data_IF_767256252647
#
_entry.id   IF_767256252647
#
_cell.length_a   1.000
_cell.length_b   1.000
_cell.length_c   1.000
_cell.angle_alpha   90.00
_cell.angle_beta   90.00
_cell.angle_gamma   90.00
#
_symmetry.space_group_name_H-M   'P 1'
#
loop_
_entity.id
_entity.type
_entity.pdbx_description
1 polymer ?
#
# COMPACT_ATOMS: atom_id res chain seq x y z
N UNK A 1 5.03 -13.12 3.21
CA UNK A 1 4.72 -11.31 3.41
C UNK A 1 6.04 -10.55 2.71
N UNK A 2 5.84 -9.35 2.44
CA UNK A 2 6.51 -8.71 2.24
C UNK A 2 6.39 -7.12 2.81
N UNK A 3 7.69 -6.97 3.63
CA UNK A 3 7.73 -5.66 4.12
C UNK A 3 8.04 -4.43 3.46
N UNK A 4 7.13 -3.16 3.90
CA UNK A 4 6.99 -2.02 3.54
C UNK A 4 7.40 -1.22 3.85
N UNK A 5 7.15 -0.78 5.09
CA UNK A 5 7.94 -0.04 6.24
C UNK A 5 7.83 -0.34 7.69
N UNK A 6 9.52 0.12 8.69
CA UNK A 6 9.25 -0.10 9.78
C UNK A 6 9.55 1.25 10.62
N UNK A 7 8.80 1.88 11.51
CA UNK A 7 9.09 2.86 12.31
C UNK A 7 8.87 2.30 13.71
N UNK A 8 9.33 3.81 14.61
CA UNK A 8 9.75 3.38 15.89
C UNK A 8 8.27 3.91 16.85
N UNK A 9 7.69 4.52 15.92
CA UNK A 9 6.42 5.17 16.36
C UNK A 9 4.83 5.10 14.93
N UNK A 10 4.07 5.23 15.64
CA UNK A 10 2.36 5.06 14.73
C UNK A 10 2.58 5.53 13.39
N UNK A 11 3.16 6.92 13.67
CA UNK A 11 3.93 8.22 12.78
C UNK A 11 5.06 8.51 12.57
N UNK A 12 5.92 8.11 12.99
CA UNK A 12 7.45 8.71 13.36
C UNK A 12 8.49 8.53 12.54
N UNK A 13 9.10 8.67 12.11
CA UNK A 13 10.34 8.51 11.51
C UNK A 13 11.09 6.95 11.14
N UNK A 14 11.14 7.14 10.04
CA UNK A 14 11.48 5.33 9.81
C UNK A 14 13.12 5.27 10.86
N UNK A 15 12.85 3.77 11.40
CA UNK A 15 14.30 3.73 12.15
C UNK A 15 15.06 2.97 11.32
N UNK A 16 16.10 4.31 11.53
CA UNK A 16 17.18 3.91 10.59
C UNK A 16 18.13 2.05 10.84
N UNK A 17 17.95 1.84 11.90
CA UNK A 17 18.67 0.55 12.31
C UNK A 17 17.63 -1.03 12.61
N UNK A 18 17.73 -0.95 11.71
CA UNK A 18 16.59 -3.08 11.67
C UNK A 18 17.13 -3.35 10.54
N UNK A 19 17.48 -4.73 10.49
CA UNK A 19 17.48 -5.54 9.13
C UNK A 19 16.47 -7.17 9.42
N UNK A 20 16.47 -7.50 8.09
CA UNK A 20 15.45 -8.47 7.65
C UNK A 20 16.29 -9.63 7.88
N UNK A 21 16.20 -10.61 8.77
CA UNK A 21 16.96 -12.03 8.60
C UNK A 21 15.75 -12.92 8.55
N UNK A 22 15.37 -13.84 7.43
CA UNK A 22 14.67 -14.49 6.79
C UNK A 22 13.33 -14.11 6.89
N UNK A 23 12.50 -14.51 8.10
CA UNK A 23 11.32 -14.15 8.37
C UNK A 23 10.98 -12.95 9.63
N UNK A 24 12.24 -12.74 10.66
CA UNK A 24 12.59 -12.06 11.48
C UNK A 24 13.00 -10.73 11.11
N UNK A 25 12.52 -9.77 11.94
CA UNK A 25 13.25 -8.37 12.33
C UNK A 25 13.92 -7.98 13.38
N UNK A 26 15.54 -7.94 13.19
CA UNK A 26 15.93 -7.59 14.07
C UNK A 26 15.99 -6.27 14.38
N UNK A 27 16.17 -5.47 15.25
CA UNK A 27 15.95 -4.02 16.01
C UNK A 27 16.67 -3.72 17.36
N UNK A 28 17.24 -2.58 17.84
CA UNK A 28 17.18 -2.66 19.28
C UNK A 28 16.03 -2.18 19.83
N UNK A 29 14.80 -1.53 19.29
CA UNK A 29 14.06 -0.65 19.63
C UNK A 29 12.95 -1.66 20.83
N UNK A 30 12.39 -1.07 21.60
CA UNK A 30 11.56 -1.80 22.44
C UNK A 30 10.35 -2.01 21.79
N UNK A 31 9.47 -1.37 20.51
CA UNK A 31 8.52 -1.25 20.22
C UNK A 31 8.53 -1.31 18.80
N UNK A 32 8.25 -1.62 17.53
CA UNK A 32 8.20 -2.18 16.26
C UNK A 32 6.85 -1.59 15.70
N UNK A 33 6.75 -0.44 15.04
CA UNK A 33 5.84 -0.50 13.92
C UNK A 33 6.05 -0.83 12.82
N UNK A 34 5.14 -1.95 12.44
CA UNK A 34 5.19 -2.16 10.59
C UNK A 34 4.15 -2.04 9.70
N UNK A 35 4.71 -1.50 8.58
CA UNK A 35 3.89 -1.69 7.58
C UNK A 35 4.11 -2.38 6.40
N UNK A 36 3.18 -3.80 6.21
CA UNK A 36 3.74 -4.52 5.39
C UNK A 36 2.49 -5.46 4.45
N UNK A 37 2.98 -6.02 3.40
CA UNK A 37 1.70 -6.87 2.59
C UNK A 37 1.91 -8.23 3.11
N UNK A 38 0.83 -9.00 3.32
CA UNK A 38 0.52 -10.34 3.83
C UNK A 38 -0.13 -10.61 2.49
N UNK A 39 0.14 -12.22 2.25
CA UNK A 39 -0.40 -12.75 1.02
C UNK A 39 -1.76 -14.02 2.33
N UNK A 40 -2.68 -13.32 1.94
CA UNK A 40 -4.17 -13.52 2.52
C UNK A 40 -4.38 -15.03 1.49
N UNK A 41 -4.95 -16.20 2.26
CA UNK A 41 -5.79 -17.29 1.67
C UNK A 41 -7.14 -17.36 1.95
N UNK A 42 -7.64 -16.85 2.59
CA UNK A 42 -8.73 -16.86 3.18
C UNK A 42 -9.55 -15.47 2.51
N UNK A 43 -10.06 -16.15 2.11
CA UNK A 43 -10.79 -15.39 0.99
C UNK A 43 -12.14 -14.67 1.34
N UNK A 44 -12.95 -14.92 2.96
CA UNK A 44 -13.73 -14.01 3.66
C UNK A 44 -13.05 -12.85 4.13
N UNK A 45 -11.43 -12.72 3.99
CA UNK A 45 -11.27 -11.67 4.53
C UNK A 45 -10.73 -10.51 3.31
N UNK A 46 -10.82 -10.70 1.84
CA UNK A 46 -10.73 -9.75 0.91
C UNK A 46 -11.83 -9.07 0.78
N UNK A 47 -11.51 -8.03 0.62
CA UNK A 47 -12.77 -7.27 -0.36
C UNK A 47 -13.48 -8.01 -0.96
N UNK A 48 -15.23 -7.32 -1.28
CA UNK A 48 -15.90 -8.66 -2.59
C UNK A 48 -15.55 -7.63 -3.74
N UNK A 49 -15.24 -6.56 -3.83
CA UNK A 49 -14.75 -5.70 -5.54
C UNK A 49 -13.47 -6.86 -6.11
N UNK A 50 -12.50 -7.15 -4.39
CA UNK A 50 -11.00 -7.89 -5.38
C UNK A 50 -11.58 -9.34 -5.79
N UNK A 51 -12.52 -10.08 -4.90
CA UNK A 51 -13.12 -11.32 -4.81
C UNK A 51 -13.79 -11.43 -6.56
N UNK A 52 -14.57 -10.68 -6.87
CA UNK A 52 -14.85 -10.83 -8.44
C UNK A 52 -14.02 -10.07 -9.02
N UNK A 53 -12.66 -9.64 -8.94
CA UNK A 53 -11.79 -9.26 -9.81
C UNK A 53 -10.90 -10.66 -9.92
N UNK A 54 -10.77 -11.08 -8.98
CA UNK A 54 -9.59 -12.40 -9.47
C UNK A 54 -10.68 -13.55 -9.20
N UNK A 55 -11.60 -13.68 -9.40
CA UNK A 55 -12.69 -14.62 -10.08
C UNK A 55 -12.75 -14.15 -11.69
N UNK A 56 -12.92 -13.09 -12.23
CA UNK A 56 -13.30 -12.76 -13.68
C UNK A 56 -11.79 -13.18 -14.41
N UNK A 57 -10.32 -12.73 -13.35
CA UNK A 57 -9.05 -12.51 -13.98
C UNK A 57 -8.81 -14.40 -14.25
N UNK A 58 -9.13 -15.61 -13.14
CA UNK A 58 -9.39 -16.93 -13.16
C UNK A 58 -10.09 -17.07 -14.34
N UNK A 59 -11.38 -16.92 -14.74
CA UNK A 59 -12.49 -17.05 -15.62
C UNK A 59 -11.90 -16.59 -17.31
N UNK A 60 -11.27 -15.92 -17.22
CA UNK A 60 -10.49 -15.18 -18.34
C UNK A 60 -9.49 -16.27 -19.23
N UNK A 61 -8.45 -16.43 -18.00
CA UNK A 61 -7.51 -17.37 -17.95
C UNK A 61 -8.16 -19.05 -18.71
N UNK A 62 -9.33 -18.88 -18.11
CA UNK A 62 -9.50 -20.46 -18.39
C UNK A 62 -10.41 -20.38 -19.88
N UNK A 63 -11.27 -19.01 -20.00
CA UNK A 63 -11.87 -18.96 -21.19
C UNK A 63 -11.07 -18.91 -22.46
N UNK A 64 -9.53 -18.39 -22.30
CA UNK A 64 -8.75 -18.19 -23.21
C UNK A 64 -7.52 -19.77 -23.59
N UNK A 65 -7.67 -20.48 -22.53
CA UNK A 65 -6.86 -21.53 -22.20
C UNK A 65 -7.70 -22.68 -22.78
N UNK A 66 -9.05 -23.19 -22.48
CA UNK A 66 -9.81 -24.27 -23.06
C UNK A 66 -11.01 -24.19 -24.01
N UNK A 67 -11.59 -22.88 -23.91
CA UNK A 67 -12.90 -22.58 -24.83
C UNK A 67 -13.02 -22.28 -26.56
N UNK A 68 -11.80 -21.89 -27.06
CA UNK A 68 -11.92 -22.00 -28.43
C UNK A 68 -12.60 -20.73 -29.13
N UNK A 69 -13.34 -20.04 -27.88
CA UNK A 69 -14.08 -19.49 -28.29
C UNK A 69 -14.12 -17.61 -28.19
N UNK A 70 -13.89 -16.99 -29.08
CA UNK A 70 -12.96 -15.69 -28.91
C UNK A 70 -14.41 -14.96 -28.14
N UNK A 71 -15.57 -15.45 -28.45
CA UNK A 71 -16.85 -13.89 -27.79
C UNK A 71 -17.00 -14.71 -26.75
N UNK A 72 -16.74 -15.39 -25.90
CA UNK A 72 -16.82 -15.41 -24.39
C UNK A 72 -15.44 -15.16 -23.65
N UNK A 73 -14.24 -15.17 -24.11
CA UNK A 73 -13.20 -14.29 -23.84
C UNK A 73 -13.20 -12.98 -23.68
N UNK A 74 -13.52 -12.39 -24.89
CA UNK A 74 -14.11 -10.84 -24.78
C UNK A 74 -15.42 -10.33 -24.37
N UNK A 75 -16.40 -11.22 -23.78
CA UNK A 75 -17.35 -10.68 -22.96
C UNK A 75 -16.68 -10.66 -21.25
N UNK A 76 -15.90 -12.06 -21.13
CA UNK A 76 -15.29 -11.90 -19.86
C UNK A 76 -14.44 -10.76 -19.53
N UNK A 77 -13.62 -10.53 -20.48
CA UNK A 77 -12.29 -9.66 -20.70
C UNK A 77 -13.08 -8.01 -20.27
N UNK A 78 -14.22 -7.65 -21.15
CA UNK A 78 -14.88 -6.66 -20.77
C UNK A 78 -15.77 -6.20 -19.56
N UNK A 79 -15.99 -7.52 -18.70
CA UNK A 79 -16.81 -7.58 -17.68
C UNK A 79 -15.47 -7.18 -17.01
N UNK A 80 -14.92 -7.76 -16.59
CA UNK A 80 -13.04 -7.36 -15.93
C UNK A 80 -12.72 -6.07 -16.08
N UNK A 81 -12.74 -5.88 -17.29
CA UNK A 81 -11.95 -4.03 -17.30
C UNK A 81 -13.09 -3.37 -16.84
N UNK A 82 -14.38 -3.37 -16.62
CA UNK A 82 -15.57 -2.27 -15.95
C UNK A 82 -15.58 -2.62 -14.26
N UNK A 83 -15.48 -4.00 -13.79
CA UNK A 83 -15.85 -4.26 -12.90
C UNK A 83 -13.94 -3.95 -11.95
N UNK A 84 -13.00 -3.68 -12.83
CA UNK A 84 -11.47 -3.53 -12.31
C UNK A 84 -11.19 -1.88 -11.76
N UNK A 85 -12.05 -1.25 -13.24
CA UNK A 85 -12.20 -0.14 -12.88
C UNK A 85 -13.18 0.82 -11.63
N UNK A 86 -14.14 0.11 -11.40
CA UNK A 86 -15.38 0.44 -10.29
C UNK A 86 -14.66 0.15 -8.81
N UNK A 87 -13.87 -1.04 -8.81
CA UNK A 87 -12.93 -1.25 -7.83
C UNK A 87 -11.97 0.05 -7.23
N UNK A 88 -11.10 -0.26 -8.18
CA UNK A 88 -10.14 1.12 -8.29
C UNK A 88 -10.62 2.56 -8.03
N UNK A 89 -11.62 2.69 -8.29
CA UNK A 89 -12.77 4.12 -8.11
C UNK A 89 -13.26 3.93 -7.05
N UNK A 90 -13.29 2.84 -6.03
CA UNK A 90 -14.29 2.07 -4.63
C UNK A 90 -12.80 2.68 -3.64
N UNK A 91 -11.69 2.02 -4.05
CA UNK A 91 -10.06 1.82 -3.32
C UNK A 91 -9.68 3.34 -3.41
N UNK A 92 -9.79 4.18 -4.35
CA UNK A 92 -8.88 5.45 -4.34
C UNK A 92 -10.10 6.67 -3.35
N UNK A 93 -11.54 6.26 -3.13
CA UNK A 93 -12.16 6.84 -2.43
C UNK A 93 -12.15 6.34 -0.68
N UNK A 94 -11.52 5.43 -0.05
CA UNK A 94 -11.20 4.93 0.61
C UNK A 94 -9.94 5.40 1.07
N UNK A 95 -8.69 5.49 0.26
CA UNK A 95 -7.73 6.29 0.83
C UNK A 95 -7.83 7.45 0.58
N UNK A 96 -8.94 7.62 2.17
CA UNK A 96 -9.17 9.62 2.30
C UNK A 96 -7.31 10.08 2.67
N UNK A 97 -6.74 11.06 1.91
CA UNK A 97 -6.07 11.56 1.93
C UNK A 97 -5.09 10.98 3.60
N UNK A 98 -3.86 10.36 2.96
CA UNK A 98 -2.56 10.19 3.63
C UNK A 98 -1.93 11.85 2.84
N UNK A 99 -2.39 12.81 4.44
CA UNK A 99 -1.36 14.27 4.20
C UNK A 99 -0.23 14.21 3.26
N UNK A 100 -0.29 15.00 2.32
CA UNK A 100 1.09 15.22 2.20
C UNK A 100 1.74 15.86 3.05
N UNK A 101 2.80 15.02 3.63
CA UNK A 101 3.79 14.66 4.20
C UNK A 101 5.00 15.92 4.30
N UNK A 102 4.55 17.07 4.06
CA UNK A 102 5.65 18.53 4.48
C UNK A 102 6.86 17.66 4.04
N UNK A 103 7.54 17.18 3.03
CA UNK A 103 8.74 16.67 2.49
C UNK A 103 10.10 17.98 3.22
N UNK A 104 11.00 17.75 3.50
CA UNK A 104 11.97 18.66 3.75
C UNK A 104 12.16 19.91 3.24
N UNK A 105 11.40 20.06 2.19
CA UNK A 105 11.63 20.83 0.93
C UNK A 105 10.48 22.17 1.30
N UNK A 106 9.24 21.73 1.85
CA UNK A 106 8.32 22.48 2.41
C UNK A 106 8.42 23.10 4.03
N UNK A 107 9.24 22.23 4.84
CA UNK A 107 9.80 22.14 5.91
C UNK A 107 10.52 23.63 6.04
N UNK A 108 11.43 23.71 4.86
CA UNK A 108 12.77 24.65 5.18
C UNK A 108 12.28 25.90 4.03
N UNK A 109 11.18 25.87 3.42
CA UNK A 109 10.46 27.27 3.75
C UNK A 109 10.04 27.89 4.59
N UNK A 110 9.38 27.37 5.46
CA UNK A 110 8.53 27.61 6.60
C UNK A 110 9.77 27.78 7.92
N UNK A 111 10.75 27.47 8.15
CA UNK A 111 11.89 27.63 8.99
C UNK A 111 12.91 28.87 8.56
N UNK A 112 12.98 29.16 7.31
CA UNK A 112 13.43 30.83 7.29
C UNK A 112 12.90 31.61 7.30
N UNK A 113 11.53 31.72 8.34
CA UNK A 113 10.69 32.91 8.75
C UNK A 113 11.65 33.32 10.22
N UNK A 114 12.13 32.65 11.18
CA UNK A 114 12.48 32.74 12.67
C UNK A 114 13.88 33.67 12.60
N UNK A 115 13.94 34.60 13.11
CA UNK A 115 15.48 35.06 12.89
C UNK A 115 15.98 34.09 14.67
N UNK A 116 16.82 33.47 14.26
CA UNK A 116 17.44 32.78 15.69
C UNK A 116 18.31 33.87 16.59
N UNK A 117 17.62 33.96 17.25
CA UNK A 117 17.71 34.44 18.76
C UNK A 117 19.27 33.55 19.43
N UNK A 118 20.29 33.79 19.15
CA UNK A 118 20.93 32.74 19.67
C UNK A 118 20.97 32.68 21.41
N UNK A 119 20.63 32.11 22.46
CA UNK A 119 20.39 32.25 23.76
C UNK A 119 21.88 32.57 24.17
N UNK A 120 22.86 33.52 25.00
CA UNK A 120 23.78 33.44 25.38
C UNK A 120 24.14 32.38 26.47
N UNK A 121 25.87 31.61 26.82
CA UNK A 121 26.49 31.09 27.42
C UNK A 121 26.68 31.64 28.87
N UNK A 122 26.08 31.18 29.95
CA UNK A 122 26.19 31.70 31.30
C UNK A 122 26.81 30.88 31.92
#
# INVERSE_FOLDING_TARGET
MRLWLVVDQRDGAAINEWELEGQNILSDESILYIKYIKDEENVDLLDDSLNEIISLQLAKELAFSRSGDGSLYDRIENEFRIKFAEARSIDSKEDYQKTIAANEWTNSHEAGLQPTRYPNLA
#
